data_IF_507104562730
#
_entry.id   IF_507104562730
#
_cell.length_a   1.000
_cell.length_b   1.000
_cell.length_c   1.000
_cell.angle_alpha   90.00
_cell.angle_beta   90.00
_cell.angle_gamma   90.00
#
_symmetry.space_group_name_H-M   'P 1'
#
loop_
_entity.id
_entity.type
_entity.pdbx_description
1 polymer ?
#
# COMPACT_ATOMS: atom_id res chain seq x y z
N UNK A 1 11.16 -18.28 -1.38
CA UNK A 1 11.52 -16.77 -2.29
C UNK A 1 10.48 -17.68 -2.94
N UNK A 2 9.28 -17.36 -3.44
CA UNK A 2 7.94 -17.56 -4.15
C UNK A 2 8.30 -17.06 -5.96
N UNK A 3 9.38 -15.61 -6.03
CA UNK A 3 9.79 -15.52 -7.42
C UNK A 3 10.94 -15.90 -7.76
N UNK A 4 11.75 -16.60 -6.76
CA UNK A 4 13.38 -17.02 -7.19
C UNK A 4 12.96 -18.69 -8.20
N UNK A 5 11.62 -19.18 -7.34
CA UNK A 5 11.36 -20.48 -7.99
C UNK A 5 10.38 -20.61 -9.06
N UNK A 6 10.15 -19.54 -9.67
CA UNK A 6 9.30 -19.32 -11.04
C UNK A 6 9.96 -18.79 -11.79
N UNK A 7 11.28 -17.95 -11.49
CA UNK A 7 12.27 -17.73 -12.74
C UNK A 7 13.45 -19.20 -12.78
N UNK A 8 13.68 -19.74 -11.87
CA UNK A 8 14.02 -20.69 -12.26
C UNK A 8 13.28 -21.97 -12.99
N UNK A 9 11.99 -22.00 -12.73
CA UNK A 9 11.16 -22.96 -13.54
C UNK A 9 11.10 -22.13 -15.51
N UNK A 10 11.06 -20.83 -15.36
CA UNK A 10 11.25 -19.99 -16.71
C UNK A 10 12.29 -20.62 -17.67
N UNK A 11 13.75 -20.07 -16.32
CA UNK A 11 14.93 -20.53 -16.96
C UNK A 11 15.43 -21.87 -17.68
N UNK A 12 14.72 -23.05 -17.35
CA UNK A 12 14.25 -24.53 -17.57
C UNK A 12 13.97 -24.87 -18.76
N UNK A 13 13.01 -23.87 -18.88
CA UNK A 13 11.46 -24.47 -19.74
C UNK A 13 11.92 -24.14 -21.17
N UNK A 14 11.21 -24.95 -22.50
CA UNK A 14 11.43 -24.53 -23.74
C UNK A 14 10.22 -23.49 -23.98
N UNK A 15 10.94 -22.86 -24.71
CA UNK A 15 10.55 -21.27 -25.63
C UNK A 15 8.91 -21.28 -25.95
N UNK A 16 8.15 -22.78 -26.24
CA UNK A 16 7.29 -23.20 -26.75
C UNK A 16 5.89 -23.62 -25.28
N UNK A 17 6.26 -23.54 -24.33
CA UNK A 17 5.63 -24.51 -23.63
C UNK A 17 4.52 -22.95 -23.38
N UNK A 18 3.49 -23.64 -23.35
CA UNK A 18 1.73 -23.18 -23.34
C UNK A 18 1.54 -22.75 -21.83
N UNK A 19 2.08 -23.05 -20.54
CA UNK A 19 2.30 -22.87 -19.55
C UNK A 19 3.05 -21.52 -19.34
N UNK A 20 3.96 -20.83 -20.51
CA UNK A 20 5.19 -19.92 -19.67
C UNK A 20 4.16 -18.61 -19.55
N UNK A 21 3.51 -18.49 -20.72
CA UNK A 21 3.15 -16.89 -20.66
C UNK A 21 2.10 -16.92 -19.49
N UNK A 22 1.36 -17.67 -18.65
CA UNK A 22 0.62 -17.09 -17.70
C UNK A 22 1.99 -16.74 -16.41
N UNK A 23 2.62 -18.09 -16.17
CA UNK A 23 3.62 -17.82 -15.21
C UNK A 23 4.72 -16.48 -15.12
N UNK A 24 4.73 -16.04 -17.10
CA UNK A 24 5.70 -14.90 -16.95
C UNK A 24 4.15 -14.10 -16.59
N UNK A 25 3.56 -13.96 -16.57
CA UNK A 25 2.40 -12.66 -16.42
C UNK A 25 2.43 -12.78 -14.97
N UNK A 26 2.30 -13.65 -14.40
CA UNK A 26 2.58 -13.93 -12.74
C UNK A 26 3.57 -13.34 -12.10
N UNK A 27 5.03 -13.65 -12.91
CA UNK A 27 6.34 -13.20 -12.82
C UNK A 27 5.97 -11.53 -12.58
N UNK A 28 5.49 -10.98 -13.83
CA UNK A 28 5.85 -10.06 -13.92
C UNK A 28 4.68 -9.11 -13.00
N UNK A 29 3.23 -9.65 -12.62
CA UNK A 29 2.44 -9.11 -11.59
C UNK A 29 3.10 -8.87 -9.84
N UNK A 30 3.70 -9.61 -9.64
CA UNK A 30 4.50 -10.01 -8.37
C UNK A 30 6.08 -9.34 -8.39
N UNK A 31 6.44 -9.15 -9.74
CA UNK A 31 7.59 -7.95 -9.69
C UNK A 31 7.13 -6.47 -10.20
N UNK A 32 5.47 -6.32 -10.69
CA UNK A 32 5.27 -5.00 -11.35
C UNK A 32 5.71 -3.68 -10.21
N UNK A 33 5.32 -2.18 -10.87
CA UNK A 33 6.05 -1.54 -10.25
C UNK A 33 5.96 -0.99 -8.65
N UNK A 34 5.23 -1.54 -7.71
CA UNK A 34 5.11 -1.54 -6.41
C UNK A 34 6.45 -2.19 -5.85
N UNK A 35 6.86 -3.43 -6.44
CA UNK A 35 7.69 -4.20 -6.01
C UNK A 35 9.53 -4.08 -6.65
N UNK A 36 9.31 -3.31 -7.79
CA UNK A 36 10.55 -2.80 -8.00
C UNK A 36 10.56 -1.26 -6.93
N UNK A 37 10.28 -0.46 -6.28
CA UNK A 37 10.08 0.54 -6.13
C UNK A 37 10.33 0.22 -4.12
N UNK A 38 9.51 -0.85 -3.92
CA UNK A 38 9.46 -1.10 -2.70
C UNK A 38 10.80 -2.05 -2.02
N UNK A 39 10.91 -2.70 -3.51
CA UNK A 39 12.33 -3.14 -2.36
C UNK A 39 13.25 -3.03 -2.85
N UNK A 40 13.27 -2.24 -3.58
CA UNK A 40 14.79 -1.00 -3.47
C UNK A 40 14.90 -0.22 -2.77
N UNK A 41 13.80 -0.18 -1.85
CA UNK A 41 13.67 0.69 -0.42
C UNK A 41 14.07 0.08 0.39
N UNK A 42 12.96 -0.93 0.38
CA UNK A 42 13.33 -2.31 1.30
C UNK A 42 14.54 -2.91 1.51
N UNK A 43 15.45 -2.17 0.76
CA UNK A 43 17.00 -2.28 0.77
C UNK A 43 18.41 -0.94 1.46
N UNK A 44 17.40 0.25 1.41
CA UNK A 44 18.04 1.23 2.34
C UNK A 44 18.07 0.74 3.73
N UNK A 45 18.95 1.85 4.58
CA UNK A 45 18.75 1.77 5.82
C UNK A 45 17.22 1.94 6.16
N UNK A 46 16.88 1.88 7.59
CA UNK A 46 15.99 1.92 7.77
C UNK A 46 14.99 3.79 8.04
N UNK A 47 16.31 4.63 8.47
CA UNK A 47 15.90 5.91 8.38
C UNK A 47 15.47 6.36 6.70
N UNK A 48 16.77 6.02 5.66
CA UNK A 48 15.97 6.27 4.30
C UNK A 48 15.02 5.53 3.62
N UNK A 49 14.71 4.33 4.51
CA UNK A 49 13.45 3.76 3.87
C UNK A 49 12.40 4.73 4.22
N UNK A 50 12.38 4.96 5.51
CA UNK A 50 11.17 5.51 6.59
C UNK A 50 11.02 6.89 5.21
N UNK A 51 12.18 7.85 5.25
CA UNK A 51 12.00 9.15 4.49
C UNK A 51 10.90 8.83 2.65
N UNK A 52 11.66 7.75 2.39
CA UNK A 52 11.59 7.70 0.80
C UNK A 52 10.14 7.19 0.82
N UNK A 53 9.29 6.50 1.74
CA UNK A 53 8.14 6.26 2.04
C UNK A 53 7.33 7.20 2.64
N UNK A 54 8.02 8.37 3.50
CA UNK A 54 6.81 9.00 3.54
C UNK A 54 6.32 9.69 2.39
N UNK A 55 7.71 10.14 1.58
CA UNK A 55 7.10 11.09 0.26
C UNK A 55 6.18 10.23 -0.64
N UNK A 56 6.03 9.16 -0.73
CA UNK A 56 5.24 9.02 -1.70
C UNK A 56 4.27 8.40 -1.66
N UNK A 57 3.98 8.06 0.44
CA UNK A 57 2.82 8.43 0.97
C UNK A 57 1.92 9.93 0.98
N UNK A 58 3.14 10.55 1.09
CA UNK A 58 2.14 11.75 0.88
C UNK A 58 1.66 12.61 -0.43
N UNK A 59 2.34 11.88 -1.58
CA UNK A 59 2.33 12.35 -2.58
C UNK A 59 0.49 11.42 -3.00
N UNK A 60 0.12 10.10 -2.70
CA UNK A 60 -0.62 9.62 -2.57
C UNK A 60 -2.04 10.34 -1.74
N UNK A 61 -1.70 10.93 -0.76
CA UNK A 61 -2.63 11.19 0.26
C UNK A 61 -3.27 12.45 -0.79
N UNK A 62 -1.83 13.46 -1.12
CA UNK A 62 -2.70 14.47 -1.86
C UNK A 62 -3.24 14.27 -3.31
N UNK A 63 -3.15 13.07 -4.18
CA UNK A 63 -4.13 12.45 -5.29
C UNK A 63 -5.19 11.87 -4.28
N UNK A 64 -5.36 11.73 -3.46
CA UNK A 64 -6.32 11.08 -3.07
C UNK A 64 -7.50 12.03 -2.29
N UNK A 65 -6.72 12.85 -1.63
CA UNK A 65 -7.31 14.48 -1.28
C UNK A 65 -7.95 15.10 -2.39
N UNK A 66 -6.93 15.12 -3.72
CA UNK A 66 -7.59 16.26 -4.34
C UNK A 66 -8.47 15.25 -5.79
N UNK A 67 -8.22 13.99 -6.10
CA UNK A 67 -9.29 13.39 -6.99
C UNK A 67 -10.41 12.13 -6.56
N UNK A 68 -10.15 12.44 -4.97
CA UNK A 68 -11.11 11.13 -4.23
C UNK A 68 -10.71 9.36 -4.56
N UNK A 69 -11.34 9.03 -3.57
CA UNK A 69 -10.14 7.08 -3.10
C UNK A 69 -11.45 6.27 -2.68
N UNK A 70 -10.91 5.15 -2.56
CA UNK A 70 -11.89 4.03 -2.59
C UNK A 70 -11.67 3.79 -1.17
N UNK A 71 -12.28 3.07 -0.07
CA UNK A 71 -12.49 2.65 1.07
C UNK A 71 -10.61 2.26 1.31
N UNK A 72 -10.04 1.18 0.12
CA UNK A 72 -9.30 0.35 0.03
C UNK A 72 -8.06 1.44 0.09
N UNK A 73 -7.72 2.48 -1.21
CA UNK A 73 -6.89 2.98 -0.77
C UNK A 73 -6.51 4.15 0.09
N UNK A 74 -7.73 4.43 0.73
CA UNK A 74 -7.52 5.11 1.90
C UNK A 74 -7.21 4.37 3.38
N UNK A 75 -7.64 3.25 3.60
CA UNK A 75 -7.08 2.31 4.48
C UNK A 75 -5.94 1.63 4.45
N UNK A 76 -5.13 1.81 3.18
CA UNK A 76 -3.53 1.74 3.22
C UNK A 76 -2.97 2.75 3.44
N UNK A 77 -3.32 3.76 2.83
CA UNK A 77 -3.11 5.12 3.45
C UNK A 77 -2.77 5.20 4.93
N UNK A 78 -3.44 5.26 5.39
CA UNK A 78 -3.46 5.45 6.76
C UNK A 78 -2.91 4.18 7.57
N UNK A 79 -2.67 2.72 6.99
CA UNK A 79 -1.99 1.76 7.86
C UNK A 79 -0.30 1.86 7.94
N UNK A 80 -0.02 2.70 6.21
CA UNK A 80 1.24 2.76 5.79
C UNK A 80 1.92 4.17 6.90
N UNK A 81 1.21 5.28 6.95
CA UNK A 81 1.50 5.90 8.31
C UNK A 81 1.39 5.49 9.75
N UNK A 82 0.70 4.52 9.82
CA UNK A 82 0.67 3.96 11.39
C UNK A 82 2.10 3.25 11.32
N UNK A 83 2.41 2.67 10.24
CA UNK A 83 3.71 1.92 10.13
C UNK A 83 4.94 3.14 10.30
N UNK A 84 4.68 3.63 9.67
CA UNK A 84 5.79 5.05 9.97
C UNK A 84 6.33 5.85 10.94
N UNK A 85 4.82 5.55 12.29
CA UNK A 85 4.92 6.41 13.00
C UNK A 85 3.79 7.71 13.06
N UNK A 86 3.70 7.96 12.45
CA UNK A 86 3.23 9.41 11.87
C UNK A 86 1.69 9.56 11.95
N UNK A 87 1.41 9.02 13.41
CA UNK A 87 0.55 9.37 14.18
C UNK A 87 -0.42 10.80 13.42
N UNK A 88 0.26 11.96 13.01
CA UNK A 88 -0.43 12.93 12.99
C UNK A 88 -0.91 12.93 11.19
N UNK A 89 -0.22 12.42 10.80
CA UNK A 89 -0.41 12.01 9.04
C UNK A 89 -1.30 11.09 8.69
N UNK A 90 -1.71 10.41 9.55
CA UNK A 90 -2.75 9.59 9.88
C UNK A 90 -4.38 9.44 10.16
N UNK A 91 -4.70 10.69 11.38
CA UNK A 91 -4.83 11.23 11.43
C UNK A 91 -5.85 12.23 10.55
N UNK A 92 -4.68 12.87 10.09
CA UNK A 92 -5.84 13.77 8.54
C UNK A 92 -6.10 13.19 7.74
N UNK A 93 -5.51 11.92 7.34
CA UNK A 93 -5.58 11.00 6.29
C UNK A 93 -7.27 10.78 6.87
N UNK A 94 -7.16 10.10 7.86
CA UNK A 94 -8.74 9.57 8.39
C UNK A 94 -9.57 10.47 8.13
N UNK A 95 -9.29 11.75 8.71
CA UNK A 95 -10.79 12.99 8.95
C UNK A 95 -10.97 13.15 7.01
N UNK A 96 -10.06 13.40 6.51
CA UNK A 96 -9.95 13.61 4.63
C UNK A 96 -11.05 12.07 4.82
N UNK A 97 -10.73 11.04 4.65
CA UNK A 97 -10.89 9.87 4.03
C UNK A 97 -13.06 9.36 4.59
N UNK A 98 -12.73 10.41 5.64
CA UNK A 98 -14.45 9.95 6.01
C UNK A 98 -15.70 11.24 5.31
N UNK A 99 -14.36 12.87 5.36
CA UNK A 99 -15.52 13.34 4.38
C UNK A 99 -15.70 13.02 3.10
N UNK A 100 -14.58 12.28 2.50
CA UNK A 100 -15.17 11.87 1.09
C UNK A 100 -15.85 11.07 0.38
N UNK A 101 -15.86 9.90 1.67
CA UNK A 101 -16.78 8.73 1.97
C UNK A 101 -17.65 8.72 2.58
N UNK A 102 -17.96 10.04 2.90
CA UNK A 102 -19.93 10.76 3.63
C UNK A 102 -20.51 10.03 3.77
N UNK A 103 -21.09 9.82 1.82
CA UNK A 103 -21.94 8.88 1.71
C UNK A 103 -22.51 7.64 1.67
N UNK A 104 -21.13 6.48 2.09
CA UNK A 104 -20.65 5.80 2.29
C UNK A 104 -20.84 4.79 3.98
N UNK A 105 -21.63 4.71 4.60
CA UNK A 105 -22.44 4.43 5.69
C UNK A 105 -21.17 3.20 6.44
N UNK A 106 -20.53 2.14 5.26
CA UNK A 106 -19.88 1.62 5.31
C UNK A 106 -18.76 1.18 5.51
N UNK A 107 -18.73 1.86 4.67
CA UNK A 107 -16.97 2.22 4.53
C UNK A 107 -17.02 3.66 5.96
N UNK A 108 -17.40 4.34 6.34
CA UNK A 108 -17.25 5.23 7.80
C UNK A 108 -17.29 3.97 8.87
N UNK A 109 -18.24 3.01 8.97
CA UNK A 109 -17.81 2.27 9.91
C UNK A 109 -16.30 0.89 9.89
N UNK A 110 -15.74 0.62 8.29
CA UNK A 110 -15.08 0.41 8.53
C UNK A 110 -13.95 1.14 8.34
N UNK A 111 -13.19 2.38 8.25
CA UNK A 111 -12.56 3.48 8.57
C UNK A 111 -12.90 3.56 10.38
N UNK A 112 -13.69 3.49 10.69
CA UNK A 112 -13.73 3.91 12.33
C UNK A 112 -13.34 2.40 13.08
N UNK A 113 -13.22 1.86 12.23
CA UNK A 113 -12.74 0.05 13.07
C UNK A 113 -11.42 0.27 12.74
N UNK A 114 -10.91 0.65 11.48
CA UNK A 114 -9.19 0.30 11.20
C UNK A 114 -8.46 1.24 12.22
N UNK A 115 -9.24 2.49 12.95
CA UNK A 115 -8.49 3.83 13.30
C UNK A 115 -8.75 3.27 14.88
N UNK A 116 -9.84 2.22 15.04
CA UNK A 116 -9.51 1.45 16.53
C UNK A 116 -8.40 0.58 16.53
N UNK A 117 -8.49 -0.42 15.27
CA UNK A 117 -7.52 -1.42 15.56
C UNK A 117 -5.71 -0.82 15.15
N UNK A 118 -5.32 0.66 14.77
CA UNK A 118 -4.26 0.87 14.94
C UNK A 118 -4.24 2.48 15.93
N UNK A 119 -5.21 2.16 16.98
CA UNK A 119 -5.03 3.13 18.03
C UNK A 119 -4.91 4.45 17.68
N UNK A 120 -5.52 5.10 16.36
CA UNK A 120 -5.91 6.07 16.08
C UNK A 120 -7.06 6.92 16.49
N UNK A 121 -7.77 6.12 17.26
CA UNK A 121 -8.75 7.10 18.05
C UNK A 121 -7.99 8.72 18.90
N UNK A 122 -8.37 8.93 18.52
CA UNK A 122 -8.55 10.76 18.92
C UNK A 122 -8.73 10.57 20.29
N UNK A 123 -7.28 10.95 21.25
CA UNK A 123 -7.18 10.56 22.57
C UNK A 123 -8.10 11.38 23.00
N UNK A 124 -9.15 10.58 23.96
CA UNK A 124 -10.81 11.30 24.18
C UNK A 124 -9.68 11.38 25.65
N UNK A 125 -9.57 12.12 26.09
CA UNK A 125 -9.05 13.19 26.84
C UNK A 125 -8.27 12.48 28.10
#
# INVERSE_FOLDING_TARGET
EAIASLQALLAGAPADAPWRGPVTARLESLQGPADSAAAAIAKLPAQDQSAAIRGMVDSLAARLGEGGGTLAEWSRLIRSQSVLADRPAALKSLATARERLAADPDALAALAALAGELGLQEASR
#
